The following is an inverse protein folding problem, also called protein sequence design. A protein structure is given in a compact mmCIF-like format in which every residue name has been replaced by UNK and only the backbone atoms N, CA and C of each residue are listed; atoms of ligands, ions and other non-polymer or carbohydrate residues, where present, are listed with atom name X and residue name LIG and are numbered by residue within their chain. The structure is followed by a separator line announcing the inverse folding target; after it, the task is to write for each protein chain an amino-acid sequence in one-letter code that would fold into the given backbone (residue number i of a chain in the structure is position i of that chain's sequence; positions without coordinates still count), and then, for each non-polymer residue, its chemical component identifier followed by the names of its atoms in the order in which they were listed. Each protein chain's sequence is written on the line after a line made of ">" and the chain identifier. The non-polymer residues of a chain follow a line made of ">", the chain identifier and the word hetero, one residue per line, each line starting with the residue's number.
data_IF_389946409513
#
_entry.id   IF_389946409513
#
_cell.length_a   1.000
_cell.length_b   1.000
_cell.length_c   1.000
_cell.angle_alpha   90.00
_cell.angle_beta   90.00
_cell.angle_gamma   90.00
#
_symmetry.space_group_name_H-M   'P 1'
#
loop_
_entity.id
_entity.type
_entity.pdbx_description
1 polymer ?
#
# COMPACT_ATOMS: atom_id res chain seq x y z
N UNK A 1 -5.29 -11.77 -4.98
CA UNK A 1 -5.63 -10.78 -4.67
C UNK A 1 -4.57 -9.70 -4.19
N UNK A 2 -4.13 -8.23 -4.39
CA UNK A 2 -3.32 -7.46 -3.97
C UNK A 2 -4.02 -5.74 -3.70
N UNK A 3 -3.34 -5.68 -2.17
CA UNK A 3 -4.33 -4.16 -2.17
C UNK A 3 -3.02 -2.82 -2.04
N UNK A 4 -2.98 -1.87 -2.61
CA UNK A 4 -2.23 -0.92 -2.24
C UNK A 4 -2.52 0.68 -1.67
N UNK A 5 -2.38 0.80 -0.55
CA UNK A 5 -2.78 1.87 0.17
C UNK A 5 -2.26 2.84 -0.11
N UNK A 6 -1.43 3.47 -0.99
CA UNK A 6 -1.20 4.67 -2.08
C UNK A 6 -0.48 4.75 -2.82
N UNK A 7 -0.34 5.76 -3.67
CA UNK A 7 0.36 5.70 -4.91
C UNK A 7 1.59 6.92 -5.13
N UNK A 8 2.38 6.46 -3.89
CA UNK A 8 3.86 7.06 -4.15
C UNK A 8 4.44 6.10 -4.95
N UNK A 9 5.44 6.37 -5.68
CA UNK A 9 5.85 5.38 -6.39
C UNK A 9 6.56 3.90 -6.09
N UNK A 10 7.11 3.81 -5.20
CA UNK A 10 8.07 3.27 -3.56
C UNK A 10 6.69 2.25 -3.43
N UNK A 11 5.80 2.39 -3.43
CA UNK A 11 4.12 1.59 -2.78
C UNK A 11 4.05 0.62 -4.00
N UNK A 12 3.92 1.17 -5.31
CA UNK A 12 2.74 0.45 -6.27
C UNK A 12 4.36 0.59 -7.83
N UNK A 13 4.87 0.86 -7.95
CA UNK A 13 5.32 1.17 -9.26
C UNK A 13 6.15 -0.19 -9.68
N UNK A 14 6.42 -1.56 -8.74
CA UNK A 14 6.68 -2.78 -9.21
C UNK A 14 5.16 -3.64 -9.04
N UNK A 15 4.10 -3.30 -9.02
CA UNK A 15 3.04 -3.66 -9.64
C UNK A 15 2.58 -4.36 -10.81
N UNK A 16 3.17 -3.23 -12.00
CA UNK A 16 3.32 -4.00 -13.25
C UNK A 16 4.33 -4.87 -13.59
N UNK A 17 5.36 -5.06 -13.40
CA UNK A 17 6.66 -6.06 -13.27
C UNK A 17 6.30 -7.25 -12.42
N UNK A 18 5.39 -6.98 -11.22
CA UNK A 18 5.39 -8.56 -10.99
C UNK A 18 4.37 -9.24 -11.37
N UNK A 19 3.03 -8.74 -11.84
CA UNK A 19 2.01 -8.74 -12.46
C UNK A 19 2.79 -9.71 -13.74
N UNK A 20 3.35 -8.86 -14.54
CA UNK A 20 3.84 -9.14 -16.00
C UNK A 20 4.93 -10.37 -15.79
N UNK A 21 5.78 -10.72 -14.50
CA UNK A 21 6.40 -12.15 -14.03
C UNK A 21 5.71 -12.56 -13.84
N UNK A 22 4.54 -12.85 -12.78
CA UNK A 22 3.22 -13.81 -13.11
C UNK A 22 3.14 -14.92 -13.77
N UNK A 23 2.61 -13.35 -14.75
CA UNK A 23 2.11 -14.10 -16.04
C UNK A 23 3.26 -14.66 -16.86
N UNK A 24 3.86 -14.19 -17.29
CA UNK A 24 5.17 -15.15 -17.51
C UNK A 24 5.70 -16.21 -17.42
N UNK A 25 5.40 -15.90 -16.00
CA UNK A 25 5.89 -17.66 -15.08
C UNK A 25 4.33 -18.49 -15.05
N UNK A 26 3.55 -18.48 -15.80
CA UNK A 26 2.48 -19.46 -16.38
C UNK A 26 0.77 -18.91 -15.65
N UNK A 27 0.87 -17.51 -14.95
CA UNK A 27 -0.70 -16.79 -14.00
C UNK A 27 -2.14 -17.21 -14.92
N UNK A 28 -2.54 -17.74 -14.79
CA UNK A 28 -3.81 -17.70 -16.14
C UNK A 28 -5.22 -17.47 -15.39
N UNK A 29 -5.35 -17.32 -13.36
CA UNK A 29 -6.16 -17.14 -12.84
C UNK A 29 -6.50 -15.26 -13.11
N UNK A 30 -7.46 -14.77 -12.45
CA UNK A 30 -8.10 -13.66 -12.26
C UNK A 30 -7.40 -13.09 -10.71
N UNK A 31 -7.02 -11.91 -11.21
CA UNK A 31 -6.25 -11.55 -10.44
C UNK A 31 -6.74 -9.81 -10.14
N UNK A 32 -7.57 -9.26 -8.59
CA UNK A 32 -8.22 -8.47 -8.26
C UNK A 32 -7.40 -7.65 -7.82
N UNK A 33 -7.27 -6.32 -7.53
CA UNK A 33 -6.16 -5.30 -7.39
C UNK A 33 -7.01 -4.23 -6.79
N UNK A 34 -6.90 -4.17 -5.43
CA UNK A 34 -7.56 -2.70 -5.12
C UNK A 34 -6.69 -1.89 -4.91
N UNK A 35 -6.94 -0.36 -5.10
CA UNK A 35 -5.70 0.93 -4.15
C UNK A 35 -6.63 1.98 -4.67
N UNK A 36 -5.82 3.13 -4.33
CA UNK A 36 -6.58 4.65 -4.35
C UNK A 36 -6.81 4.52 -6.04
N UNK A 37 -7.57 5.86 -6.47
CA UNK A 37 -8.09 6.40 -7.53
C UNK A 37 -6.81 6.54 -8.04
N UNK A 38 -6.41 6.19 -9.85
CA UNK A 38 -5.44 6.87 -10.39
C UNK A 38 -4.70 5.41 -10.69
N UNK A 39 -4.63 4.36 -9.94
CA UNK A 39 -3.79 3.10 -10.44
C UNK A 39 -4.19 2.46 -11.52
N UNK A 40 -5.52 2.41 -11.88
CA UNK A 40 -6.06 2.10 -13.21
C UNK A 40 -5.13 2.81 -14.30
N UNK A 41 -5.19 3.77 -13.93
CA UNK A 41 -4.15 4.73 -15.58
C UNK A 41 -3.02 3.84 -15.58
N UNK A 42 -2.11 3.75 -14.02
CA UNK A 42 -0.40 3.26 -13.96
C UNK A 42 -0.82 1.96 -14.96
N UNK A 43 -2.05 1.39 -14.36
CA UNK A 43 -1.85 -0.40 -15.02
C UNK A 43 -1.76 -0.02 -16.47
N UNK A 44 -3.38 0.72 -17.18
CA UNK A 44 -3.02 0.82 -18.10
C UNK A 44 -1.26 1.46 -19.34
N UNK A 45 -0.71 2.48 -18.44
CA UNK A 45 0.13 2.52 -19.28
C UNK A 45 1.41 2.03 -19.14
N UNK A 46 1.26 0.69 -18.18
CA UNK A 46 2.22 -0.30 -17.90
C UNK A 46 2.14 -1.33 -18.91
N UNK A 47 0.53 -1.60 -19.09
CA UNK A 47 0.42 -2.55 -20.03
C UNK A 47 0.78 -2.09 -21.53
N UNK A 48 0.46 -0.27 -21.50
CA UNK A 48 0.82 0.46 -23.34
C UNK A 48 2.39 0.53 -23.33
N UNK A 49 3.03 0.21 -22.34
CA UNK A 49 4.83 0.42 -22.57
C UNK A 49 5.07 -1.40 -22.62
N UNK A 50 4.51 -2.47 -22.40
CA UNK A 50 5.07 -3.83 -22.46
C UNK A 50 4.20 -4.58 -23.55
N UNK A 51 3.31 -3.44 -24.65
CA UNK A 51 2.10 -4.19 -25.38
C UNK A 51 2.71 -5.20 -26.33
N UNK A 52 3.75 -4.75 -27.11
CA UNK A 52 4.36 -5.46 -27.90
C UNK A 52 5.14 -6.78 -27.49
N UNK A 53 5.57 -6.96 -26.20
CA UNK A 53 6.09 -8.21 -25.87
C UNK A 53 5.00 -9.50 -25.21
N UNK A 54 3.41 -8.62 -24.36
CA UNK A 54 2.11 -9.51 -24.33
C UNK A 54 1.76 -9.90 -26.01
N UNK A 55 1.42 -9.09 -26.61
CA UNK A 55 0.88 -9.48 -28.12
C UNK A 55 1.26 -10.40 -28.77
N UNK A 56 3.02 -9.98 -28.11
CA UNK A 56 3.69 -11.54 -28.97
C UNK A 56 3.57 -12.94 -28.43
N UNK A 57 3.59 -12.88 -27.14
CA UNK A 57 3.62 -14.09 -26.48
C UNK A 57 2.23 -14.71 -26.66
N UNK A 58 1.09 -14.04 -26.74
CA UNK A 58 -0.18 -14.15 -26.60
C UNK A 58 -0.56 -14.88 -28.61
N UNK A 59 0.25 -14.50 -29.55
CA UNK A 59 0.07 -14.81 -31.01
C UNK A 59 1.15 -16.43 -30.81
N UNK A 60 1.81 -16.16 -30.42
CA UNK A 60 3.24 -17.34 -30.31
C UNK A 60 3.25 -18.33 -29.31
N UNK A 61 2.76 -17.83 -27.97
CA UNK A 61 2.74 -19.14 -26.59
C UNK A 61 1.46 -19.08 -26.80
N UNK A 62 0.29 -19.06 -27.00
CA UNK A 62 -1.08 -18.67 -26.87
C UNK A 62 -1.69 -18.38 -25.48
N UNK A 63 -1.34 -17.94 -24.83
CA UNK A 63 -1.08 -17.46 -23.35
C UNK A 63 -2.21 -16.31 -23.34
N UNK A 64 -3.18 -16.56 -22.31
CA UNK A 64 -4.26 -15.69 -21.84
C UNK A 64 -3.95 -14.20 -22.27
N UNK A 65 -4.62 -13.64 -22.48
CA UNK A 65 -4.34 -12.08 -22.47
C UNK A 65 -3.85 -11.68 -21.23
N UNK A 66 -3.19 -10.96 -20.74
CA UNK A 66 -2.91 -10.35 -19.33
C UNK A 66 -4.11 -9.42 -19.02
N UNK A 67 -4.18 -8.49 -19.84
CA UNK A 67 -4.83 -7.47 -19.50
C UNK A 67 -6.26 -7.71 -19.30
N UNK A 68 -6.62 -8.81 -19.29
CA UNK A 68 -8.36 -9.37 -19.29
C UNK A 68 -7.79 -10.32 -17.62
N UNK A 69 -6.69 -10.32 -17.46
CA UNK A 69 -6.81 -11.54 -16.12
C UNK A 69 -6.62 -10.05 -14.73
N UNK A 70 -6.70 -8.92 -15.20
CA UNK A 70 -6.61 -7.93 -13.83
C UNK A 70 -7.73 -7.28 -14.24
N UNK A 71 -8.43 -7.43 -12.73
CA UNK A 71 -9.13 -5.79 -12.67
C UNK A 71 -8.47 -5.39 -11.39
N UNK A 72 -9.21 -4.09 -11.87
CA UNK A 72 -8.72 -2.72 -10.52
C UNK A 72 -9.41 -2.14 -10.14
N UNK A 73 -9.64 -2.06 -8.63
CA UNK A 73 -10.89 -1.66 -7.70
C UNK A 73 -10.51 0.15 -7.25
N UNK A 74 -11.27 0.63 -7.65
CA UNK A 74 -10.58 1.59 -6.57
C UNK A 74 -11.08 1.61 -5.13
N UNK A 75 -10.65 2.18 -4.47
CA UNK A 75 -11.32 2.11 -2.95
C UNK A 75 -11.19 3.38 -2.11
N UNK A 76 -12.40 3.64 -1.01
CA UNK A 76 -12.41 4.55 -0.25
C UNK A 76 -12.08 4.22 1.38
N UNK A 77 -12.38 5.50 2.14
CA UNK A 77 -12.12 4.96 3.83
C UNK A 77 -13.95 4.31 3.89
N UNK A 78 -14.11 3.25 4.37
CA UNK A 78 -15.04 2.41 4.75
C UNK A 78 -14.53 0.48 4.67
N UNK A 79 -15.46 -0.25 4.09
CA UNK A 79 -15.42 -1.25 3.58
C UNK A 79 -14.69 -0.96 2.53
N UNK A 80 -13.76 -2.16 2.01
CA UNK A 80 -12.81 -2.49 0.98
C UNK A 80 -13.49 -3.77 0.19
N UNK A 81 -13.65 -4.89 0.96
CA UNK A 81 -14.53 -6.14 0.39
C UNK A 81 -14.46 -7.44 1.78
N UNK A 82 -15.29 -7.96 1.34
CA UNK A 82 -15.23 -9.09 2.20
C UNK A 82 -15.69 -10.19 1.58
N UNK A 83 -15.08 -11.64 1.69
CA UNK A 83 -15.33 -12.64 1.29
C UNK A 83 -14.43 -13.11 1.74
N UNK A 84 -14.95 -14.91 1.55
CA UNK A 84 -13.60 -15.87 2.09
C UNK A 84 -13.39 -16.37 3.64
N UNK A 85 -14.20 -15.63 4.04
CA UNK A 85 -13.91 -15.34 5.75
C UNK A 85 -12.81 -13.97 5.67
N UNK A 86 -12.90 -13.32 5.25
CA UNK A 86 -11.58 -11.88 5.08
C UNK A 86 -12.67 -10.81 5.13
N UNK A 87 -12.38 -9.66 6.11
CA UNK A 87 -12.73 -9.01 5.89
C UNK A 87 -11.85 -7.65 6.04
N UNK A 88 -12.04 -6.47 4.59
CA UNK A 88 -11.20 -5.75 4.30
C UNK A 88 -11.35 -4.23 4.88
N UNK A 89 -10.88 -3.20 5.54
CA UNK A 89 -11.74 -1.98 5.98
C UNK A 89 -10.15 -1.35 6.03
N UNK A 90 -10.70 0.18 5.45
CA UNK A 90 -10.40 1.15 5.02
C UNK A 90 -10.08 2.28 6.08
N UNK A 91 -9.28 3.65 6.30
CA UNK A 91 -9.59 4.49 7.07
C UNK A 91 -8.39 5.49 6.21
N UNK A 92 -8.90 7.07 6.08
CA UNK A 92 -7.79 7.65 5.48
C UNK A 92 -6.30 8.19 6.58
N UNK A 93 -5.19 8.25 5.73
CA UNK A 93 -4.14 8.49 6.74
C UNK A 93 -4.18 9.99 6.54
N UNK A 94 -3.05 10.41 7.12
CA UNK A 94 -2.35 12.04 7.27
C UNK A 94 -1.31 11.82 6.60
N UNK A 95 -1.06 12.02 5.71
CA UNK A 95 0.53 11.67 4.44
C UNK A 95 0.06 12.71 3.04
N UNK A 96 -0.48 14.15 3.59
CA UNK A 96 0.12 15.39 2.30
C UNK A 96 1.70 15.08 1.46
N UNK A 97 1.06 15.31 0.09
CA UNK A 97 0.55 16.17 -0.33
C UNK A 97 -0.91 15.23 -0.52
N UNK A 98 -0.54 13.68 -0.82
CA UNK A 98 -1.43 12.81 -1.46
C UNK A 98 -2.78 12.95 -0.38
N UNK A 99 -3.60 12.87 -0.77
CA UNK A 99 -5.46 12.70 -0.13
C UNK A 99 -5.78 11.10 -0.03
N UNK A 100 -5.41 10.37 -0.59
CA UNK A 100 -6.10 9.11 -1.13
C UNK A 100 -4.86 8.54 -0.84
N UNK A 101 -4.86 8.15 0.67
CA UNK A 101 -3.83 7.04 1.47
C UNK A 101 -4.68 6.82 2.12
N UNK A 102 -4.22 5.06 2.68
CA UNK A 102 -5.67 4.72 3.39
C UNK A 102 -4.00 3.52 4.39
N UNK A 103 -4.96 3.44 5.71
CA UNK A 103 -4.51 2.51 6.58
C UNK A 103 -5.41 1.61 6.64
N UNK A 104 -4.88 0.15 6.26
CA UNK A 104 -6.01 -1.08 6.02
C UNK A 104 -5.56 -2.04 7.09
N UNK A 105 -7.17 -2.70 7.40
CA UNK A 105 -7.30 -3.68 8.49
C UNK A 105 -7.87 -5.12 7.98
N UNK A 106 -7.56 -6.10 7.77
CA UNK A 106 -8.14 -7.42 7.59
C UNK A 106 -8.05 -8.27 8.70
N UNK A 107 -9.51 -8.78 8.75
CA UNK A 107 -10.01 -8.95 9.80
C UNK A 107 -10.61 -10.41 9.29
N UNK A 108 -10.51 -11.77 10.27
CA UNK A 108 -11.67 -12.89 10.21
C UNK A 108 -11.99 -12.84 11.77
N UNK A 109 -12.67 -14.48 11.80
CA UNK A 109 -12.92 -14.82 13.35
C UNK A 109 -12.03 -14.62 14.22
N UNK A 110 -10.86 -15.23 13.61
CA UNK A 110 -9.53 -15.74 14.68
C UNK A 110 -8.38 -14.44 14.86
N UNK A 111 -8.48 -13.88 13.86
CA UNK A 111 -7.66 -13.23 13.85
C UNK A 111 -7.54 -11.69 12.82
N UNK A 112 -7.16 -10.30 13.54
CA UNK A 112 -7.18 -9.05 13.03
C UNK A 112 -5.54 -8.63 13.11
N UNK A 113 -5.87 -7.95 11.84
CA UNK A 113 -4.06 -7.76 11.05
C UNK A 113 -4.57 -5.78 10.52
N UNK A 114 -4.02 -4.93 11.36
CA UNK A 114 -3.53 -3.84 10.55
C UNK A 114 -2.52 -3.59 10.03
N UNK A 115 -2.24 -2.30 8.99
CA UNK A 115 -1.29 -2.21 8.69
C UNK A 115 -1.87 -0.38 8.32
N UNK A 116 -0.60 0.22 8.96
CA UNK A 116 -0.76 1.67 9.13
C UNK A 116 -0.62 2.44 7.67
N UNK A 117 0.00 1.87 6.52
CA UNK A 117 0.29 2.85 5.47
C UNK A 117 1.47 4.08 5.77
N UNK A 118 1.79 5.00 5.01
CA UNK A 118 2.03 6.24 5.08
C UNK A 118 1.38 6.98 6.39
N UNK A 119 1.99 7.46 6.98
CA UNK A 119 1.11 8.47 7.88
C UNK A 119 1.82 9.14 8.95
N UNK A 120 1.64 10.20 9.18
CA UNK A 120 1.74 10.88 10.54
C UNK A 120 0.90 10.52 11.53
N UNK A 121 1.41 10.78 12.79
CA UNK A 121 0.21 9.91 14.00
C UNK A 121 -1.24 10.46 13.78
N UNK A 122 -2.05 9.86 13.57
CA UNK A 122 -3.21 10.08 13.64
C UNK A 122 -4.45 9.32 14.95
N UNK A 123 -5.04 9.60 15.59
CA UNK A 123 -6.21 9.57 16.49
C UNK A 123 -7.18 8.57 15.96
N UNK A 124 -7.34 8.52 14.51
CA UNK A 124 -8.63 7.53 14.01
C UNK A 124 -7.80 5.93 13.82
N UNK A 125 -6.46 5.99 13.96
CA UNK A 125 -5.92 4.94 13.62
C UNK A 125 -5.52 3.89 14.79
N UNK A 126 -5.29 4.93 15.69
CA UNK A 126 -5.91 3.98 17.55
C UNK A 126 -6.99 3.56 17.09
N UNK A 127 -8.23 3.79 16.82
CA UNK A 127 -9.13 3.32 17.11
C UNK A 127 -9.64 2.45 16.54
N UNK A 128 -9.21 2.57 15.09
CA UNK A 128 -9.48 1.37 14.00
C UNK A 128 -8.29 -0.05 14.03
N UNK A 129 -7.11 0.46 14.72
CA UNK A 129 -6.47 -0.54 15.33
C UNK A 129 -6.61 -1.17 16.50
N UNK A 130 -7.87 -0.91 17.22
CA UNK A 130 -8.06 -1.48 18.17
C UNK A 130 -8.41 -2.81 18.73
N UNK A 131 -7.59 -3.78 19.42
CA UNK A 131 -7.22 -4.97 20.02
C UNK A 131 -6.59 -5.55 19.22
N UNK A 132 -5.78 -4.76 17.84
CA UNK A 132 -5.49 -6.06 16.77
C UNK A 132 -4.24 -6.93 17.24
N UNK A 133 -4.77 -8.62 16.58
CA UNK A 133 -3.80 -9.10 17.17
C UNK A 133 -2.02 -8.60 16.84
N UNK A 134 -2.40 -8.33 15.44
CA UNK A 134 -0.75 -7.27 14.92
C UNK A 134 -1.19 -5.66 14.24
N UNK A 135 0.12 -5.13 14.65
CA UNK A 135 -0.17 -3.42 14.03
C UNK A 135 0.95 -3.26 13.32
N UNK A 136 1.00 -3.62 11.83
CA UNK A 136 2.26 -3.16 11.15
C UNK A 136 2.21 -1.67 10.63
N UNK A 137 3.24 -1.43 11.32
CA UNK A 137 3.74 0.30 11.44
C UNK A 137 4.67 1.39 10.51
N UNK A 138 4.41 1.70 9.95
CA UNK A 138 5.47 2.29 9.55
C UNK A 138 6.71 3.39 10.29
N UNK A 139 7.76 3.47 10.51
CA UNK A 139 8.31 3.96 11.58
C UNK A 139 9.53 4.89 11.12
N UNK A 140 10.40 6.03 10.91
CA UNK A 140 10.77 7.08 11.00
C UNK A 140 11.92 6.92 12.06
N UNK A 141 13.65 6.43 11.92
CA UNK A 141 14.69 6.89 13.05
C UNK A 141 14.62 7.68 12.97
N UNK A 142 14.75 9.16 14.17
CA UNK A 142 14.69 9.89 14.44
C UNK A 142 16.46 10.59 14.35
N UNK A 143 17.49 9.75 15.11
CA UNK A 143 18.66 9.80 15.38
C UNK A 143 18.98 9.65 13.65
N UNK A 144 18.69 9.20 12.47
CA UNK A 144 18.57 8.74 11.22
C UNK A 144 18.66 9.91 9.96
N UNK A 145 18.25 10.87 10.87
CA UNK A 145 17.38 12.01 9.83
C UNK A 145 19.11 12.98 9.24
N UNK A 146 19.45 13.47 10.12
CA UNK A 146 20.78 14.30 9.99
C UNK A 146 21.14 13.52 8.39
N UNK A 147 21.76 12.30 8.60
CA UNK A 147 22.40 11.45 7.65
C UNK A 147 21.97 11.36 6.54
N UNK A 148 20.37 11.40 6.76
CA UNK A 148 19.51 11.30 5.29
C UNK A 148 19.21 12.64 4.52
N UNK A 149 19.22 13.96 5.61
CA UNK A 149 18.76 14.87 4.94
C UNK A 149 20.47 15.23 4.13
N UNK A 150 22.08 15.42 5.12
CA UNK A 150 23.21 15.31 4.27
C UNK A 150 23.27 14.63 3.01
N UNK A 151 22.63 13.75 2.93
CA UNK A 151 22.64 13.04 1.43
C UNK A 151 22.09 13.66 0.47
N UNK A 152 20.56 14.09 0.82
CA UNK A 152 19.45 14.88 0.09
C UNK A 152 20.30 15.63 -0.85
N UNK A 153 21.27 16.70 0.29
CA UNK A 153 21.69 17.99 0.11
C UNK A 153 20.42 18.78 -0.42
N UNK A 154 20.42 19.24 -1.72
CA UNK A 154 19.59 20.30 -2.12
C UNK A 154 18.10 20.12 -1.59
N UNK A 155 17.59 20.64 -1.02
CA UNK A 155 16.05 20.45 -0.95
C UNK A 155 15.75 20.15 0.44
N UNK A 156 16.82 19.85 1.17
CA UNK A 156 16.46 19.35 2.75
C UNK A 156 15.83 19.31 3.78
N UNK A 157 15.31 20.65 3.44
CA UNK A 157 14.30 21.43 4.12
C UNK A 157 13.09 21.51 4.15
N UNK A 158 12.57 20.96 2.94
CA UNK A 158 11.91 20.82 2.34
C UNK A 158 11.26 19.17 2.51
N UNK A 159 12.27 18.46 2.25
CA UNK A 159 11.96 17.24 3.01
C UNK A 159 11.67 16.94 4.27
N UNK A 160 12.94 17.62 4.95
CA UNK A 160 12.31 17.69 6.53
C UNK A 160 11.08 18.15 7.02
N UNK A 161 10.44 18.92 6.09
CA UNK A 161 8.82 19.44 6.40
C UNK A 161 7.79 18.48 6.28
N UNK A 162 8.08 17.70 4.94
CA UNK A 162 7.45 16.80 4.58
C UNK A 162 7.43 15.70 5.69
N UNK A 163 8.61 14.90 5.85
CA UNK A 163 8.68 14.03 6.50
C UNK A 163 8.26 13.82 8.14
N UNK A 164 8.36 15.13 8.63
CA UNK A 164 7.76 15.45 9.71
C UNK A 164 6.07 15.51 9.68
N UNK A 165 5.71 16.36 8.65
CA UNK A 165 4.00 16.25 8.62
C UNK A 165 3.43 15.13 8.20
N UNK A 166 4.10 13.98 7.44
CA UNK A 166 3.33 12.78 6.87
C UNK A 166 3.91 11.41 6.82
N UNK A 167 5.02 11.42 7.70
CA UNK A 167 5.31 9.83 8.60
C UNK A 167 5.35 10.11 10.32
N UNK A 168 5.82 9.06 10.37
CA UNK A 168 5.52 8.70 12.04
C UNK A 168 6.91 8.07 12.60
N UNK A 169 7.13 8.58 13.70
CA UNK A 169 8.83 8.31 14.44
C UNK A 169 8.12 6.89 14.95
N UNK A 170 9.29 6.26 15.51
CA UNK A 170 9.05 4.54 15.92
C UNK A 170 8.56 5.06 17.67
N UNK A 171 8.92 5.81 18.32
CA UNK A 171 8.30 6.07 20.05
C UNK A 171 7.17 6.38 19.53
N UNK A 172 6.46 7.14 18.55
CA UNK A 172 4.92 7.73 18.05
C UNK A 172 4.53 5.90 17.65
N UNK A 173 5.00 4.94 16.91
CA UNK A 173 4.36 4.00 16.18
C UNK A 173 4.04 3.50 17.31
N UNK A 174 5.20 2.85 18.46
CA UNK A 174 4.69 2.07 19.73
C UNK A 174 3.89 2.95 20.92
N UNK A 175 3.52 4.20 20.74
CA UNK A 175 2.47 5.17 21.32
C UNK A 175 1.11 4.46 20.70
N UNK A 176 1.13 4.20 19.43
CA UNK A 176 -0.40 3.91 18.29
C UNK A 176 -0.35 2.85 18.76
N UNK A 177 0.51 1.81 18.79
CA UNK A 177 0.10 0.56 19.07
C UNK A 177 -0.23 0.56 21.02
N UNK A 178 0.01 1.13 21.53
CA UNK A 178 0.23 0.65 23.19
C UNK A 178 -1.12 1.89 23.58
N UNK A 179 -2.02 2.49 22.99
CA UNK A 179 -3.54 3.12 22.82
C UNK A 179 -3.98 2.36 22.10
N UNK A 180 -3.84 1.68 21.22
CA UNK A 180 -4.79 1.30 20.81
C UNK A 180 -5.02 -0.57 21.14
N UNK A 181 -4.04 -0.58 22.05
CA UNK A 181 -4.15 -2.24 23.13
C UNK A 181 -3.83 -3.00 21.91
N UNK A 182 -3.31 -3.17 21.36
CA UNK A 182 -2.69 -4.23 19.87
C UNK A 182 -1.91 -4.80 20.56
N UNK A 183 -1.68 -6.70 20.53
CA UNK A 183 -1.11 -7.40 20.61
C UNK A 183 0.08 -7.34 20.33
N UNK A 184 0.50 -7.11 19.07
CA UNK A 184 2.23 -7.13 18.63
C UNK A 184 2.27 -5.81 17.98
N UNK A 185 3.66 -5.31 17.72
CA UNK A 185 3.66 -4.08 17.24
C UNK A 185 4.80 -5.30 16.25
N UNK A 186 5.09 -4.31 14.88
CA UNK A 186 5.56 -4.45 14.02
C UNK A 186 6.22 -3.39 13.08
N UNK A 187 7.82 -2.71 12.76
CA UNK A 187 7.88 -1.87 12.47
C UNK A 187 8.76 -1.67 11.03
#
# INVERSE_FOLDING_TARGET
>A
LIIISHLHSDHYLELGPLLHTAWTAGLKTHVDIYGPPGLDMYWKGFCSSVKADIDLRIEDEGRPDMRELITIHAIDAGLVLSRDGVTVSAIRNQHPPLVDTFALSFKTDEVHVVFSGDTAPIKALENFARGADLLIHEAMLESALPALLERVGNGSDKLMAHLLKSHTFAHEAAMTAANAGAKRLAL
#
